data_IF_325427957252
#
_entry.id   IF_325427957252
#
_cell.length_a   1.000
_cell.length_b   1.000
_cell.length_c   1.000
_cell.angle_alpha   90.00
_cell.angle_beta   90.00
_cell.angle_gamma   90.00
#
_symmetry.space_group_name_H-M   'P 1'
#
loop_
_entity.id
_entity.type
_entity.pdbx_description
1 polymer ?
#
# COMPACT_ATOMS: atom_id res chain seq x y z
N UNK A 1 10.09 14.77 -6.42
CA UNK A 1 10.30 13.20 -6.34
C UNK A 1 9.22 12.43 -6.17
N UNK A 2 9.65 11.27 -6.52
CA UNK A 2 7.86 10.29 -6.72
C UNK A 2 8.56 8.92 -6.32
N UNK A 3 7.31 8.31 -5.63
CA UNK A 3 7.74 6.86 -5.11
C UNK A 3 6.72 5.78 -5.83
N UNK A 4 6.54 4.94 -6.23
CA UNK A 4 5.63 3.80 -6.16
C UNK A 4 6.25 2.71 -4.96
N UNK A 5 4.50 2.47 -4.46
CA UNK A 5 5.06 2.10 -3.28
C UNK A 5 3.80 0.79 -3.00
N UNK A 6 4.29 -0.19 -3.17
CA UNK A 6 3.10 -1.22 -2.90
C UNK A 6 2.71 -1.23 -1.30
N UNK A 7 1.32 -1.01 -1.23
CA UNK A 7 0.87 -0.77 0.08
C UNK A 7 -0.16 -2.02 0.23
N UNK A 8 -0.07 -2.59 2.21
CA UNK A 8 -0.79 -3.46 2.41
C UNK A 8 -1.22 -3.32 4.18
N UNK A 9 -2.58 -2.85 3.81
CA UNK A 9 -3.08 -2.40 5.33
C UNK A 9 -3.96 -3.85 6.13
N UNK A 10 -2.87 -4.24 6.86
CA UNK A 10 -3.56 -5.34 7.98
C UNK A 10 -3.69 -5.42 9.43
N UNK A 11 -4.36 -5.85 10.20
CA UNK A 11 -3.96 -6.16 11.66
C UNK A 11 -3.57 -7.11 11.85
N UNK A 12 -3.50 -8.06 13.58
CA UNK A 12 -2.70 -8.94 13.22
C UNK A 12 -3.95 -10.00 13.28
N UNK A 13 -5.00 -10.03 12.86
CA UNK A 13 -5.54 -10.96 12.51
C UNK A 13 -6.39 -10.60 11.16
N UNK A 14 -6.37 -9.76 10.49
CA UNK A 14 -6.86 -9.31 9.31
C UNK A 14 -6.37 -8.69 8.11
N UNK A 15 -6.38 -9.08 6.79
CA UNK A 15 -6.26 -7.83 5.81
C UNK A 15 -7.26 -6.96 5.19
N UNK A 16 -7.03 -6.11 5.22
CA UNK A 16 -7.96 -5.22 4.73
C UNK A 16 -7.54 -4.85 3.15
N UNK A 17 -6.53 -4.30 2.56
CA UNK A 17 -6.56 -4.07 1.75
C UNK A 17 -4.65 -4.12 1.12
N UNK A 18 -4.87 -4.66 -0.14
CA UNK A 18 -3.09 -4.50 -0.76
C UNK A 18 -3.20 -3.90 -2.15
N UNK A 19 -2.40 -3.67 -2.58
CA UNK A 19 -2.01 -3.15 -3.99
C UNK A 19 -1.22 -4.38 -4.51
N UNK A 20 -0.79 -5.51 -4.04
CA UNK A 20 -0.36 -7.04 -4.45
C UNK A 20 -1.86 -7.82 -4.61
N UNK A 21 -1.55 -8.04 -5.80
CA UNK A 21 -2.81 -9.34 -6.27
C UNK A 21 -2.45 -10.45 -5.58
N UNK A 22 -1.61 -10.84 -5.07
CA UNK A 22 -1.26 -12.12 -4.95
C UNK A 22 -1.11 -12.52 -3.45
N UNK A 23 -0.83 -10.81 -2.54
CA UNK A 23 -1.46 -11.25 -1.32
C UNK A 23 -3.02 -10.88 -1.27
N UNK A 24 -3.60 -10.28 -2.09
CA UNK A 24 -4.99 -10.33 -1.56
C UNK A 24 -5.54 -11.60 -2.42
N UNK A 25 -5.21 -12.47 -3.16
CA UNK A 25 -5.47 -13.73 -3.21
C UNK A 25 -5.32 -14.27 -2.23
N UNK A 26 -4.27 -14.95 -1.60
CA UNK A 26 -3.98 -15.77 -0.20
C UNK A 26 -4.92 -15.50 0.94
N UNK A 27 -5.03 -14.18 0.83
CA UNK A 27 -5.67 -13.35 1.89
C UNK A 27 -7.48 -13.74 1.80
N UNK A 28 -8.02 -14.42 0.97
CA UNK A 28 -9.23 -14.11 0.39
C UNK A 28 -10.00 -13.00 0.08
N UNK A 29 -9.42 -12.04 -0.08
CA UNK A 29 -9.94 -10.29 -0.64
C UNK A 29 -9.93 -9.83 -1.88
N UNK A 30 -9.94 -10.79 -2.41
CA UNK A 30 -8.96 -10.56 -4.12
C UNK A 30 -10.54 -10.35 -5.08
N UNK A 31 -10.38 -9.14 -5.91
CA UNK A 31 -11.76 -8.58 -6.44
C UNK A 31 -11.21 -8.49 -7.68
N UNK A 32 -11.73 -8.97 -8.33
CA UNK A 32 -11.78 -8.29 -10.07
C UNK A 32 -12.04 -6.28 -10.41
N UNK A 33 -12.89 -6.25 -9.56
CA UNK A 33 -13.26 -4.89 -10.06
C UNK A 33 -11.72 -3.97 -9.10
N UNK A 34 -11.09 -4.68 -8.69
CA UNK A 34 -10.03 -3.77 -8.21
C UNK A 34 -8.64 -3.75 -9.20
N UNK A 35 -7.73 -2.72 -9.81
CA UNK A 35 -6.71 -2.54 -10.01
C UNK A 35 -5.56 -2.79 -9.10
N UNK A 36 -4.64 -3.86 -9.11
CA UNK A 36 -3.55 -4.18 -8.17
C UNK A 36 -1.98 -3.56 -8.89
N UNK A 37 -2.33 -2.37 -8.59
CA UNK A 37 -0.95 -1.38 -8.73
C UNK A 37 -0.12 -0.35 -7.81
N UNK A 38 0.78 -0.50 -7.88
CA UNK A 38 1.73 0.81 -6.75
C UNK A 38 0.79 1.82 -6.53
N UNK A 39 0.64 2.53 -5.51
CA UNK A 39 0.13 3.93 -5.60
C UNK A 39 1.42 4.93 -5.50
N UNK A 40 1.23 5.94 -6.36
CA UNK A 40 2.30 7.20 -6.33
C UNK A 40 2.35 8.06 -5.15
N UNK A 41 3.39 8.05 -4.50
CA UNK A 41 3.50 8.96 -3.83
C UNK A 41 4.18 10.08 -3.68
N UNK A 42 3.57 11.55 -3.59
CA UNK A 42 4.33 12.43 -3.87
C UNK A 42 4.74 12.99 -2.56
N UNK A 43 5.79 13.14 -2.17
CA UNK A 43 6.38 13.62 -0.38
C UNK A 43 5.37 14.99 -0.56
N UNK A 44 5.16 15.02 0.89
CA UNK A 44 4.20 16.37 0.83
C UNK A 44 3.26 16.99 0.33
N UNK A 45 2.62 16.31 -0.59
CA UNK A 45 0.90 16.08 -1.50
C UNK A 45 0.15 15.25 -1.38
N UNK A 46 1.00 13.98 -0.85
CA UNK A 46 0.41 12.94 -0.81
C UNK A 46 -0.26 12.79 0.35
N UNK A 47 -1.64 12.73 1.00
CA UNK A 47 -1.80 12.56 2.53
C UNK A 47 -1.82 10.81 2.93
N UNK A 48 -1.32 10.45 3.55
CA UNK A 48 -0.28 9.60 4.16
C UNK A 48 -0.53 9.31 5.48
N UNK A 49 -0.96 8.16 6.17
CA UNK A 49 -0.04 7.62 7.57
C UNK A 49 0.93 8.36 7.54
N UNK A 50 1.52 9.30 8.88
CA UNK A 50 2.59 10.00 8.82
C UNK A 50 3.50 8.29 9.24
N UNK A 51 3.79 8.01 9.80
CA UNK A 51 4.60 6.74 9.65
C UNK A 51 4.66 5.56 8.45
N UNK A 52 3.95 5.48 7.92
CA UNK A 52 4.14 5.36 5.59
C UNK A 52 5.13 6.26 5.71
N UNK A 53 4.86 7.61 5.63
CA UNK A 53 5.49 8.84 5.11
C UNK A 53 7.48 8.34 5.50
N UNK A 54 7.10 8.77 6.91
CA UNK A 54 8.17 8.35 7.69
C UNK A 54 9.52 7.17 7.50
N UNK A 55 8.91 5.86 6.55
CA UNK A 55 9.48 5.01 6.43
C UNK A 55 9.98 5.16 4.89
N UNK A 56 9.13 5.64 4.09
CA UNK A 56 9.43 6.09 2.67
C UNK A 56 10.69 7.08 2.76
N UNK A 57 10.79 7.51 3.51
CA UNK A 57 12.04 9.10 3.93
C UNK A 57 13.25 8.64 3.73
N UNK A 58 12.69 7.64 5.07
CA UNK A 58 13.78 7.10 5.84
C UNK A 58 14.48 5.42 4.91
N UNK A 59 13.72 5.32 4.04
CA UNK A 59 14.59 4.44 2.52
C UNK A 59 15.92 4.61 1.77
N UNK A 60 16.31 5.85 2.55
CA UNK A 60 17.59 6.52 1.35
C UNK A 60 18.77 6.46 2.40
#
# INVERSE_FOLDING_TARGET
MFYLVNLTIRDESSLYQTTVEEVAKRAGIYSEKVSYNPILVIPGETELFPKLMERILSSE
#
